data_IF_014661148936
#
_entry.id   IF_014661148936
#
_cell.length_a   1.000
_cell.length_b   1.000
_cell.length_c   1.000
_cell.angle_alpha   90.00
_cell.angle_beta   90.00
_cell.angle_gamma   90.00
#
_symmetry.space_group_name_H-M   'P 1'
#
loop_
_entity.id
_entity.type
_entity.pdbx_description
1 polymer ?
#
# COMPACT_ATOMS: atom_id res chain seq x y z
N UNK A 1 11.25 -54.24 4.56
CA UNK A 1 11.42 -52.57 4.00
C UNK A 1 9.91 -51.81 3.76
N UNK A 2 9.35 -51.54 4.77
CA UNK A 2 7.78 -51.41 4.62
C UNK A 2 7.43 -49.77 5.45
N UNK A 3 9.10 -48.83 5.47
CA UNK A 3 8.75 -47.59 5.83
C UNK A 3 9.37 -46.67 4.97
N UNK A 4 9.49 -46.57 4.23
CA UNK A 4 9.81 -45.53 3.08
C UNK A 4 8.75 -44.62 2.54
N UNK A 5 7.68 -44.73 2.33
CA UNK A 5 6.45 -44.12 1.93
C UNK A 5 5.72 -43.05 2.59
N UNK A 6 6.28 -42.92 3.79
CA UNK A 6 5.49 -41.56 4.59
C UNK A 6 6.38 -40.26 4.94
N UNK A 7 7.21 -40.65 3.82
CA UNK A 7 7.92 -38.70 3.55
C UNK A 7 7.40 -37.94 2.38
N UNK A 8 6.67 -39.00 1.73
CA UNK A 8 6.14 -37.60 0.44
C UNK A 8 4.97 -37.35 0.86
N UNK A 9 4.08 -37.78 1.53
CA UNK A 9 2.59 -36.91 2.01
C UNK A 9 2.73 -35.40 2.42
N UNK A 10 4.25 -35.54 3.16
CA UNK A 10 3.41 -34.14 4.15
C UNK A 10 3.75 -33.01 3.28
N UNK A 11 4.84 -32.96 2.05
CA UNK A 11 5.59 -31.85 1.22
C UNK A 11 4.01 -31.41 0.61
N UNK A 12 2.97 -31.67 0.58
CA UNK A 12 1.21 -31.21 -0.25
C UNK A 12 0.93 -29.88 0.62
N UNK A 13 0.92 -29.31 1.44
CA UNK A 13 0.33 -28.36 2.61
C UNK A 13 0.73 -27.60 2.86
N UNK A 14 1.85 -26.96 2.35
CA UNK A 14 2.26 -25.42 2.86
C UNK A 14 3.00 -24.67 1.16
N UNK A 15 1.91 -24.50 0.48
CA UNK A 15 2.18 -23.32 -0.03
C UNK A 15 1.00 -22.80 -0.69
N UNK A 16 0.07 -22.69 0.29
CA UNK A 16 -0.87 -21.17 -0.06
C UNK A 16 -0.07 -20.63 0.02
N UNK A 17 0.11 -19.58 -1.50
CA UNK A 17 0.94 -18.86 -1.69
C UNK A 17 -0.73 -17.73 -0.74
N UNK A 18 0.06 -16.80 0.58
CA UNK A 18 -0.72 -16.23 1.31
C UNK A 18 -1.15 -15.14 0.05
N UNK A 19 -1.91 -14.32 0.39
CA UNK A 19 -2.53 -13.03 -0.38
C UNK A 19 -1.15 -12.51 -0.11
N UNK A 20 -0.31 -11.65 -0.42
CA UNK A 20 1.13 -11.25 0.04
C UNK A 20 0.51 -10.12 1.02
N UNK A 21 1.62 -9.69 1.94
CA UNK A 21 1.63 -9.03 2.98
C UNK A 21 1.07 -7.58 2.80
N UNK A 22 1.77 -7.62 1.58
CA UNK A 22 0.99 -6.19 0.94
C UNK A 22 -0.63 -5.79 0.97
N UNK A 23 -1.50 -6.97 0.59
CA UNK A 23 -2.99 -6.72 0.44
C UNK A 23 -3.53 -6.94 2.16
N UNK A 24 -2.68 -7.63 2.69
CA UNK A 24 -3.21 -7.57 4.47
C UNK A 24 -3.11 -6.55 4.73
N UNK A 25 -2.08 -6.05 4.74
CA UNK A 25 -1.74 -4.55 5.28
C UNK A 25 -2.57 -3.63 4.81
N UNK A 26 -2.72 -3.20 3.68
CA UNK A 26 -3.81 -2.68 2.89
C UNK A 26 -5.20 -2.64 3.55
N UNK A 27 -5.83 -3.77 3.19
CA UNK A 27 -7.35 -3.95 3.44
C UNK A 27 -7.12 -4.11 4.90
N UNK A 28 -6.25 -4.56 5.85
CA UNK A 28 -6.73 -4.18 7.22
C UNK A 28 -7.01 -2.39 7.53
N UNK A 29 -5.79 -1.74 7.20
CA UNK A 29 -5.46 -0.44 7.37
C UNK A 29 -6.71 0.23 6.75
N UNK A 30 -7.63 -0.23 5.88
CA UNK A 30 -8.62 0.78 5.58
C UNK A 30 -9.89 0.27 5.83
N UNK A 31 -10.06 -1.32 6.56
CA UNK A 31 -10.92 -1.48 7.53
C UNK A 31 -11.20 -0.98 8.35
N UNK A 32 -10.55 -1.44 9.52
CA UNK A 32 -9.70 -0.60 10.69
C UNK A 32 -10.33 1.16 10.63
N UNK A 33 -10.04 1.56 9.50
CA UNK A 33 -10.15 3.36 9.65
C UNK A 33 -11.07 3.69 8.84
N UNK A 34 -11.81 3.16 8.37
CA UNK A 34 -13.23 3.21 7.57
C UNK A 34 -13.05 4.25 6.60
N UNK A 35 -12.07 3.75 5.82
CA UNK A 35 -11.12 4.81 4.53
C UNK A 35 -11.71 3.65 3.33
N UNK A 36 -12.69 4.55 2.37
CA UNK A 36 -13.05 3.85 1.24
C UNK A 36 -12.69 4.36 0.24
N UNK A 37 -12.09 3.83 -0.67
CA UNK A 37 -11.69 4.76 -2.05
C UNK A 37 -12.33 4.60 -2.95
N UNK A 38 -12.42 5.86 -3.33
CA UNK A 38 -13.85 6.23 -4.86
C UNK A 38 -12.86 5.93 -6.37
N UNK A 39 -13.72 5.26 -6.68
CA UNK A 39 -13.25 4.95 -8.34
C UNK A 39 -11.64 4.75 -8.60
N UNK A 40 -11.33 3.50 -7.59
CA UNK A 40 -9.63 3.24 -7.50
C UNK A 40 -9.37 2.73 -8.94
N UNK A 41 -8.41 3.19 -9.34
CA UNK A 41 -7.82 3.37 -11.01
C UNK A 41 -6.63 2.27 -10.73
N UNK A 42 -6.89 1.31 -11.74
CA UNK A 42 -5.95 0.06 -11.81
C UNK A 42 -4.43 0.84 -12.58
N UNK A 43 -4.55 2.02 -12.89
CA UNK A 43 -3.00 3.00 -13.29
C UNK A 43 -2.12 2.55 -12.11
N UNK A 44 -0.46 2.25 -12.24
CA UNK A 44 0.29 1.92 -11.59
C UNK A 44 0.57 3.09 -10.82
N UNK A 45 0.78 3.13 -9.36
CA UNK A 45 1.43 4.75 -8.12
C UNK A 45 2.55 4.16 -7.79
N UNK A 46 3.65 5.43 -7.99
CA UNK A 46 4.77 4.97 -7.72
C UNK A 46 4.88 6.04 -6.18
N UNK A 47 5.34 5.05 -5.39
CA UNK A 47 5.66 5.92 -4.57
C UNK A 47 6.27 7.19 -4.01
N UNK A 48 7.73 6.88 -5.15
CA UNK A 48 8.46 7.95 -5.33
C UNK A 48 8.06 9.52 -5.70
N UNK A 49 6.35 9.08 -6.44
CA UNK A 49 6.18 10.54 -6.87
C UNK A 49 5.15 10.91 -6.18
N UNK A 50 4.98 10.55 -4.39
CA UNK A 50 4.38 11.23 -3.79
C UNK A 50 5.52 11.84 -2.52
N UNK A 51 6.59 11.00 -2.65
CA UNK A 51 8.07 11.45 -1.64
C UNK A 51 8.32 12.94 -2.17
N UNK A 52 8.05 13.15 -3.39
CA UNK A 52 8.65 14.21 -3.74
C UNK A 52 8.32 15.63 -2.81
N UNK A 53 6.81 15.13 -1.82
CA UNK A 53 6.80 16.27 -1.27
C UNK A 53 7.13 16.44 0.43
N UNK A 54 8.04 15.30 0.10
CA UNK A 54 8.97 14.90 1.81
C UNK A 54 10.79 14.94 1.57
N UNK A 55 11.17 15.63 2.65
CA UNK A 55 12.66 15.41 2.29
C UNK A 55 13.08 13.93 2.43
N UNK A 56 14.18 13.15 1.76
CA UNK A 56 14.37 12.27 1.63
C UNK A 56 15.14 11.80 3.26
N UNK A 57 15.54 13.15 3.71
CA UNK A 57 16.48 12.39 4.71
C UNK A 57 15.55 11.93 5.84
N UNK A 58 13.65 12.39 5.82
CA UNK A 58 13.15 12.22 7.11
C UNK A 58 12.84 10.62 7.15
N UNK A 59 12.56 9.75 5.89
CA UNK A 59 12.78 8.47 5.10
C UNK A 59 14.01 7.82 5.75
N UNK A 60 14.60 8.34 5.49
CA UNK A 60 15.93 7.40 6.11
C UNK A 60 16.29 7.63 7.55
N UNK A 61 15.53 8.42 7.95
CA UNK A 61 15.88 8.69 9.83
C UNK A 61 14.95 7.46 10.26
N UNK A 62 13.38 7.45 9.45
CA UNK A 62 12.80 6.48 9.66
C UNK A 62 12.88 4.82 9.68
N UNK A 63 14.20 4.78 8.96
CA UNK A 63 14.48 3.30 8.45
C UNK A 63 13.94 2.80 6.98
N UNK A 64 13.82 3.56 6.21
CA UNK A 64 13.24 3.44 4.83
C UNK A 64 14.10 3.49 4.24
N UNK A 65 14.19 2.31 3.14
CA UNK A 65 15.05 2.43 1.60
C UNK A 65 14.35 2.72 0.59
N UNK A 66 14.45 3.87 0.02
CA UNK A 66 13.42 4.01 -1.05
C UNK A 66 14.82 4.14 -2.40
N UNK A 67 13.89 3.30 -2.91
CA UNK A 67 14.58 2.90 -4.56
C UNK A 67 13.95 3.83 -5.23
N UNK A 68 14.78 4.51 -6.01
CA UNK A 68 14.32 5.19 -7.24
C UNK A 68 14.18 4.37 -8.65
N UNK A 69 12.54 4.51 -9.15
CA UNK A 69 12.56 3.75 -10.27
C UNK A 69 11.89 1.98 -9.85
N UNK A 70 10.98 1.53 -9.17
CA UNK A 70 10.81 0.18 -8.66
C UNK A 70 9.34 0.07 -9.25
N UNK A 71 9.33 -0.42 -10.37
CA UNK A 71 7.98 -0.19 -11.38
C UNK A 71 7.03 -1.43 -10.33
N UNK A 72 6.37 -0.98 -9.64
CA UNK A 72 5.31 -1.91 -8.23
C UNK A 72 3.60 -1.39 -9.47
N UNK A 73 3.57 -2.45 -9.48
CA UNK A 73 1.48 -2.08 -9.60
C UNK A 73 1.05 -3.13 -8.55
N UNK A 74 0.11 -2.49 -8.18
CA UNK A 74 -1.01 -3.34 -7.38
C UNK A 74 -1.95 -4.39 -8.12
N UNK A 75 -2.45 -4.97 -7.77
CA UNK A 75 -3.21 -5.61 -8.26
C UNK A 75 -4.56 -5.01 -7.23
N UNK A 76 -5.47 -3.68 -8.22
CA UNK A 76 -6.65 -2.77 -6.96
C UNK A 76 -7.63 -3.55 -7.06
N UNK A 77 -7.86 -5.09 -7.82
CA UNK A 77 -8.90 -6.11 -8.01
C UNK A 77 -8.92 -6.49 -6.37
N UNK A 78 -8.17 -6.77 -5.42
CA UNK A 78 -7.60 -7.43 -4.36
C UNK A 78 -7.92 -6.18 -3.25
N UNK A 79 -8.16 -5.24 -3.77
CA UNK A 79 -8.47 -4.29 -2.13
C UNK A 79 -9.99 -3.93 -1.80
N UNK A 80 -10.34 -4.43 -1.00
CA UNK A 80 -11.72 -4.86 -0.56
C UNK A 80 -12.21 -2.93 -0.56
N UNK A 81 -12.06 -2.35 0.04
CA UNK A 81 -12.58 -0.91 0.12
C UNK A 81 -12.92 0.41 -0.74
N UNK A 82 -12.96 -0.39 -2.04
CA UNK A 82 -13.30 0.29 -3.42
C UNK A 82 -15.00 0.41 -3.73
N UNK A 83 -15.13 1.29 -3.95
CA UNK A 83 -16.88 1.77 -4.77
C UNK A 83 -16.58 2.58 -6.19
N UNK A 84 -17.47 2.48 -6.74
CA UNK A 84 -17.93 3.71 -7.82
C UNK A 84 -17.87 4.79 -7.37
N UNK A 85 -18.07 6.17 -7.83
CA UNK A 85 -18.26 7.40 -7.24
C UNK A 85 -18.85 8.07 -8.40
N UNK A 86 -19.97 8.83 -8.46
CA UNK A 86 -20.32 9.44 -9.97
C UNK A 86 -19.54 10.26 -10.42
N UNK A 87 -18.66 10.82 -9.54
CA UNK A 87 -17.81 11.87 -10.49
C UNK A 87 -16.00 10.98 -10.96
N UNK A 88 -17.02 10.06 -11.93
CA UNK A 88 -15.87 9.50 -13.20
C UNK A 88 -14.96 10.30 -13.40
N UNK A 89 -14.44 11.35 -13.40
CA UNK A 89 -13.26 11.87 -13.87
C UNK A 89 -12.32 11.94 -12.51
N UNK A 90 -13.09 11.70 -11.04
CA UNK A 90 -11.79 11.80 -10.47
C UNK A 90 -11.51 10.52 -9.90
N UNK A 91 -10.07 10.25 -10.03
CA UNK A 91 -9.42 8.85 -9.80
C UNK A 91 -9.04 8.76 -8.72
N UNK A 92 -8.81 7.76 -7.87
CA UNK A 92 -8.07 7.64 -6.66
C UNK A 92 -7.16 6.52 -7.10
N UNK A 93 -5.70 6.49 -6.46
CA UNK A 93 -4.28 5.56 -7.08
C UNK A 93 -3.97 5.34 -5.85
N UNK A 94 -3.22 4.26 -5.18
CA UNK A 94 -2.88 3.47 -4.06
C UNK A 94 -1.64 3.31 -4.32
N UNK A 95 -0.38 3.05 -3.33
CA UNK A 95 0.84 2.83 -3.47
C UNK A 95 0.84 1.73 -3.04
N UNK A 96 1.65 0.69 -3.30
CA UNK A 96 2.08 -0.81 -2.34
C UNK A 96 2.80 -0.48 -1.57
N UNK A 97 3.04 -0.92 -0.52
CA UNK A 97 2.92 -0.61 1.59
C UNK A 97 4.33 -0.45 0.82
N UNK A 98 5.38 0.41 1.57
CA UNK A 98 7.28 0.45 1.54
C UNK A 98 7.13 0.36 3.23
N UNK A 99 8.01 -0.75 3.29
CA UNK A 99 8.49 -1.59 4.64
C UNK A 99 9.43 -0.54 4.83
N UNK A 100 9.70 -0.45 6.51
CA UNK A 100 11.32 -0.16 7.08
C UNK A 100 12.09 -1.19 6.96
N UNK A 101 13.17 -1.14 6.78
CA UNK A 101 14.03 -2.56 7.02
C UNK A 101 14.10 -2.78 8.50
N UNK A 102 13.69 -2.26 9.03
CA UNK A 102 13.06 -3.57 10.60
C UNK A 102 11.81 -4.20 10.17
N UNK A 103 10.96 -3.49 9.36
CA UNK A 103 9.60 -3.82 9.06
C UNK A 103 8.18 -3.51 10.43
N UNK A 104 9.49 -2.67 11.57
CA UNK A 104 8.36 -2.35 12.22
C UNK A 104 7.35 -0.88 11.48
N UNK A 105 7.66 -0.40 10.76
CA UNK A 105 7.04 0.80 9.93
C UNK A 105 6.40 0.08 8.56
N UNK A 106 5.51 0.88 7.69
CA UNK A 106 4.99 0.87 6.59
C UNK A 106 4.62 2.20 6.25
N UNK A 107 4.65 2.62 5.04
CA UNK A 107 4.40 3.78 4.17
C UNK A 107 3.40 3.15 3.38
N UNK A 108 2.00 4.18 3.10
CA UNK A 108 0.94 4.04 2.15
C UNK A 108 0.87 5.05 1.63
N UNK A 109 0.81 5.42 0.20
CA UNK A 109 -0.30 6.73 -0.34
C UNK A 109 -1.23 6.32 -0.94
N UNK A 110 -1.76 7.67 -0.66
CA UNK A 110 -3.19 7.27 -1.70
C UNK A 110 -3.14 8.54 -2.45
N UNK A 111 -3.79 9.20 -3.53
CA UNK A 111 -3.67 10.16 -4.23
C UNK A 111 -5.05 9.89 -4.94
N UNK A 112 -6.03 11.24 -4.99
CA UNK A 112 -7.08 11.58 -5.21
C UNK A 112 -6.98 12.37 -6.34
N UNK A 113 -6.99 12.38 -7.98
CA UNK A 113 -6.69 13.21 -9.14
C UNK A 113 -8.21 13.51 -9.52
N UNK A 114 -8.35 14.74 -9.63
CA UNK A 114 -9.67 15.30 -10.03
C UNK A 114 -9.43 15.71 -11.02
N UNK A 115 -8.46 16.48 -11.95
CA UNK A 115 -8.56 17.26 -13.02
C UNK A 115 -7.86 18.28 -12.42
N UNK A 116 -8.00 19.21 -12.07
CA UNK A 116 -7.70 20.52 -11.30
C UNK A 116 -7.14 20.48 -10.45
N UNK A 117 -7.28 19.83 -9.58
CA UNK A 117 -6.96 19.34 -8.17
C UNK A 117 -6.38 17.78 -7.89
N UNK A 118 -5.14 17.75 -7.33
CA UNK A 118 -4.62 16.44 -6.87
C UNK A 118 -4.43 16.48 -4.95
N UNK A 119 -4.92 16.04 -4.75
CA UNK A 119 -4.64 15.58 -3.27
C UNK A 119 -3.81 14.42 -3.08
N UNK A 120 -3.08 14.62 -2.32
CA UNK A 120 -1.76 13.41 -1.88
C UNK A 120 -1.80 13.51 -0.51
N UNK A 121 -2.26 11.64 -0.09
CA UNK A 121 -1.64 11.60 1.62
C UNK A 121 -0.88 10.47 1.70
N UNK A 122 -0.08 10.54 2.38
CA UNK A 122 1.08 9.43 2.69
C UNK A 122 0.65 9.15 4.10
N UNK A 123 -0.11 7.72 4.45
CA UNK A 123 -0.19 7.10 5.93
C UNK A 123 0.96 6.97 5.96
N UNK A 124 1.60 7.30 7.21
CA UNK A 124 2.67 5.82 8.26
C UNK A 124 1.90 5.46 8.88
N UNK A 125 2.21 4.37 8.95
CA UNK A 125 1.90 2.85 9.86
C UNK A 125 2.91 2.36 10.68
N UNK A 126 2.54 2.00 11.78
CA UNK A 126 3.58 1.28 13.26
C UNK A 126 2.98 0.03 13.22
N UNK A 127 4.20 -1.34 12.91
CA UNK A 127 3.88 -2.42 13.46
C UNK A 127 3.20 -3.04 15.28
N UNK A 128 2.28 -2.87 15.89
CA UNK A 128 1.66 -3.47 16.81
C UNK A 128 1.31 -4.74 16.98
N UNK A 129 1.08 -6.06 17.91
CA UNK A 129 1.10 -7.16 18.02
C UNK A 129 0.47 -7.76 16.30
N UNK A 130 1.73 -7.49 15.66
CA UNK A 130 1.65 -8.18 14.46
C UNK A 130 0.72 -7.73 13.26
N UNK A 131 0.26 -6.67 13.71
CA UNK A 131 -0.47 -5.88 12.60
C UNK A 131 0.20 -4.16 12.28
N UNK A 132 -0.48 -3.80 10.76
CA UNK A 132 0.18 -2.37 11.09
C UNK A 132 -0.90 -1.82 11.38
N UNK A 133 -0.74 -0.57 11.92
CA UNK A 133 -2.01 0.51 12.55
C UNK A 133 -1.72 1.91 11.78
N UNK A 134 -2.38 2.91 12.33
CA UNK A 134 -2.20 4.05 11.66
C UNK A 134 -1.05 4.71 12.91
N UNK A 135 -0.30 5.61 12.31
CA UNK A 135 0.55 6.32 13.40
C UNK A 135 0.35 7.48 13.28
N UNK A 136 0.68 8.35 11.79
CA UNK A 136 0.59 9.99 11.36
C UNK A 136 0.54 9.31 10.17
N UNK A 137 -0.06 10.18 9.14
CA UNK A 137 -0.34 11.07 7.83
C UNK A 137 -0.11 12.22 7.58
N UNK A 138 0.72 12.62 6.50
CA UNK A 138 0.43 13.92 5.81
C UNK A 138 -0.04 13.85 4.83
N UNK A 139 -0.64 14.62 4.40
CA UNK A 139 -1.62 15.24 3.06
C UNK A 139 -0.72 16.81 2.51
N UNK A 140 -0.91 16.53 1.39
CA UNK A 140 -0.28 17.65 0.19
C UNK A 140 -1.48 17.84 -0.59
N UNK A 141 -2.10 18.93 -0.81
CA UNK A 141 -2.61 19.36 -1.74
C UNK A 141 -2.16 20.30 -3.15
N UNK A 142 -2.44 19.56 -4.45
CA UNK A 142 -1.45 20.58 -5.51
C UNK A 142 -3.07 20.91 -6.67
N UNK A 143 -3.19 22.29 -6.27
CA UNK A 143 -3.73 22.42 -7.44
C UNK A 143 -3.30 23.20 -8.42
N UNK A 144 -3.74 22.60 -9.92
CA UNK A 144 -3.57 23.24 -11.08
C UNK A 144 -3.86 25.05 -11.16
N UNK A 145 -3.05 25.61 -10.62
CA UNK A 145 -2.94 27.08 -11.31
C UNK A 145 -3.08 27.24 -12.39
N UNK A 146 -4.26 27.38 -13.25
CA UNK A 146 -3.91 28.04 -14.95
C UNK A 146 -3.24 29.32 -14.91
#
# INVERSE_FOLDING_TARGET
MRNLFFLFTILTFISCSKPSNDYEVINTFFDQHKIRLKNLSSEPFYLNEALKHWNRKEFEDLDFEIFQHEKYTIDTSLVKNKYPDSRRYCKTRISKPLFSKDKKRALLAVEEDCGSESVLTIFLLKKEQGKYIFEEDISSQMSLTH
#
